data_IF_920237084019
#
_entry.id   IF_920237084019
#
_cell.length_a   1.000
_cell.length_b   1.000
_cell.length_c   1.000
_cell.angle_alpha   90.00
_cell.angle_beta   90.00
_cell.angle_gamma   90.00
#
_symmetry.space_group_name_H-M   'P 1'
#
loop_
_entity.id
_entity.type
_entity.pdbx_description
1 polymer ?
#
# COMPACT_ATOMS: atom_id res chain seq x y z
N UNK A 1 -7.59 -14.76 13.37
CA UNK A 1 -7.64 -12.95 13.52
C UNK A 1 -8.13 -12.63 15.01
N UNK A 2 -7.43 -11.78 14.87
CA UNK A 2 -7.79 -11.03 16.51
C UNK A 2 -8.67 -9.72 16.17
N UNK A 3 -9.58 -9.72 17.15
CA UNK A 3 -10.78 -8.86 17.00
C UNK A 3 -10.52 -7.20 16.80
N UNK A 4 -9.07 -6.82 16.95
CA UNK A 4 -8.51 -5.59 16.48
C UNK A 4 -8.23 -5.71 14.86
N UNK A 5 -7.58 -6.73 14.56
CA UNK A 5 -7.52 -7.12 13.06
C UNK A 5 -8.57 -7.33 12.44
N UNK A 6 -9.76 -7.86 12.68
CA UNK A 6 -11.13 -7.58 12.29
C UNK A 6 -11.75 -6.07 11.97
N UNK A 7 -11.43 -5.63 12.97
CA UNK A 7 -11.78 -4.36 13.02
C UNK A 7 -11.13 -3.50 12.02
N UNK A 8 -9.80 -3.87 12.13
CA UNK A 8 -8.55 -3.13 11.21
C UNK A 8 -9.09 -2.92 9.24
N UNK A 9 -9.49 -4.38 8.91
CA UNK A 9 -9.63 -5.23 7.77
C UNK A 9 -11.61 -4.05 7.46
N UNK A 10 -11.82 -4.23 8.59
CA UNK A 10 -13.63 -3.45 7.81
C UNK A 10 -13.32 -1.62 8.01
N UNK A 11 -12.92 -1.36 8.82
CA UNK A 11 -11.89 -0.04 8.68
C UNK A 11 -11.11 0.50 7.21
N UNK A 12 -10.51 -0.50 6.72
CA UNK A 12 -9.66 -0.74 5.34
C UNK A 12 -10.42 -0.58 4.85
N UNK A 13 -11.55 -1.41 4.38
CA UNK A 13 -12.79 -1.19 3.44
C UNK A 13 -13.69 -0.18 2.99
N UNK A 14 -14.09 0.21 4.78
CA UNK A 14 -14.89 1.57 4.43
C UNK A 14 -14.04 2.95 4.18
N UNK A 15 -12.79 3.05 4.53
CA UNK A 15 -11.62 4.04 3.82
C UNK A 15 -11.26 3.67 2.58
N UNK A 16 -11.34 2.43 2.15
CA UNK A 16 -11.27 2.45 0.50
C UNK A 16 -12.24 2.74 0.05
N UNK A 17 -13.44 2.56 0.15
CA UNK A 17 -14.83 3.13 -0.89
C UNK A 17 -15.24 4.61 -0.41
N UNK A 18 -15.01 5.24 0.68
CA UNK A 18 -15.56 6.36 1.04
C UNK A 18 -14.53 7.46 0.84
N UNK A 19 -13.15 7.08 1.33
CA UNK A 19 -12.37 7.91 1.63
C UNK A 19 -11.61 8.08 3.01
N UNK A 20 -11.23 9.28 3.19
CA UNK A 20 -10.92 9.58 4.82
C UNK A 20 -11.52 10.31 5.14
N UNK A 21 -11.99 11.74 4.66
CA UNK A 21 -12.84 12.94 5.27
C UNK A 21 -14.08 12.48 5.20
N UNK A 22 -15.04 11.81 4.82
CA UNK A 22 -16.69 11.67 4.99
C UNK A 22 -16.21 10.81 5.63
N UNK A 23 -16.42 9.19 6.22
CA UNK A 23 -16.59 8.67 7.55
C UNK A 23 -17.15 9.51 8.66
N UNK A 24 -17.76 9.62 9.00
CA UNK A 24 -17.99 9.80 10.54
C UNK A 24 -17.73 8.51 11.55
N UNK A 25 -17.68 8.86 12.44
CA UNK A 25 -17.11 7.77 13.88
C UNK A 25 -18.50 6.57 13.41
N UNK A 26 -19.71 7.47 13.91
CA UNK A 26 -20.53 6.59 13.95
C UNK A 26 -21.16 5.43 12.72
N UNK A 27 -20.37 6.15 11.44
CA UNK A 27 -20.56 5.09 10.43
C UNK A 27 -19.08 4.19 10.08
N UNK A 28 -18.17 4.30 10.69
CA UNK A 28 -16.77 3.53 11.63
C UNK A 28 -17.40 2.18 12.34
N UNK A 29 -18.28 3.13 12.83
CA UNK A 29 -18.41 1.63 13.98
C UNK A 29 -19.21 1.10 13.60
N UNK A 30 -20.29 1.24 12.22
CA UNK A 30 -21.45 0.43 11.60
C UNK A 30 -20.67 -0.30 10.79
N UNK A 31 -19.42 -0.09 10.46
CA UNK A 31 -18.88 -0.79 9.20
C UNK A 31 -17.89 -1.01 9.78
N UNK A 32 -17.60 -1.05 10.94
CA UNK A 32 -16.33 -1.94 12.11
C UNK A 32 -17.62 -3.14 12.56
N UNK A 33 -18.35 -3.03 12.66
CA UNK A 33 -19.94 -4.40 13.50
C UNK A 33 -19.64 -4.43 14.64
N UNK A 34 -18.88 -3.03 15.68
CA UNK A 34 -19.16 -3.15 16.92
C UNK A 34 -19.37 -2.11 17.27
N UNK A 35 -19.53 -2.09 19.22
CA UNK A 35 -19.80 -0.87 19.49
C UNK A 35 -19.24 -0.01 19.69
N UNK A 36 -19.49 1.43 20.00
CA UNK A 36 -18.76 2.80 19.90
C UNK A 36 -17.67 2.06 20.93
N UNK A 37 -18.36 1.87 22.20
CA UNK A 37 -17.11 1.46 23.33
C UNK A 37 -15.89 0.28 22.57
N UNK A 38 -16.29 -0.72 21.78
CA UNK A 38 -15.33 -1.53 21.55
C UNK A 38 -14.03 -0.90 20.73
N UNK A 39 -14.83 0.02 19.51
CA UNK A 39 -13.79 0.95 18.74
C UNK A 39 -13.01 1.61 19.88
N UNK A 40 -13.67 2.54 20.43
CA UNK A 40 -12.61 3.83 20.90
C UNK A 40 -11.50 2.42 21.83
N UNK A 41 -12.23 1.36 22.32
CA UNK A 41 -11.24 0.91 22.92
C UNK A 41 -9.77 -0.01 22.36
N UNK A 42 -9.75 -0.19 21.05
CA UNK A 42 -8.92 -0.46 20.32
C UNK A 42 -8.25 0.30 18.97
N UNK A 43 -9.07 1.72 18.81
CA UNK A 43 -8.81 2.37 18.17
C UNK A 43 -9.55 3.86 18.81
N UNK A 44 -8.62 4.62 20.23
CA UNK A 44 -8.93 5.60 20.35
C UNK A 44 -9.04 7.43 19.91
N UNK A 45 -8.44 7.33 18.77
CA UNK A 45 -8.95 8.61 17.69
C UNK A 45 -9.55 8.07 16.46
N UNK A 46 -9.53 8.74 15.40
CA UNK A 46 -9.94 8.86 13.94
C UNK A 46 -9.08 8.27 13.36
N UNK A 47 -7.77 9.20 13.60
CA UNK A 47 -6.48 8.98 13.30
C UNK A 47 -6.06 7.47 13.55
N UNK A 48 -6.31 7.00 14.67
CA UNK A 48 -5.63 5.62 15.17
C UNK A 48 -6.56 4.52 14.33
N UNK A 49 -7.70 4.79 14.15
CA UNK A 49 -8.34 3.80 13.30
C UNK A 49 -7.62 3.78 11.47
N UNK A 50 -7.26 5.11 11.09
CA UNK A 50 -6.60 5.16 9.98
C UNK A 50 -5.56 4.61 9.79
N UNK A 51 -4.66 4.35 10.60
CA UNK A 51 -3.34 3.83 10.81
C UNK A 51 -3.68 2.87 11.37
N UNK A 52 -4.86 2.20 11.98
CA UNK A 52 -5.12 0.57 12.07
C UNK A 52 -5.21 0.00 10.50
N UNK A 53 -6.06 0.57 10.00
CA UNK A 53 -6.63 0.15 8.70
C UNK A 53 -5.44 0.29 7.84
N UNK A 54 -4.62 1.52 7.52
CA UNK A 54 -3.49 1.51 6.49
C UNK A 54 -2.48 0.09 6.96
N UNK A 55 -2.22 -0.16 8.17
CA UNK A 55 -1.41 -1.14 8.85
C UNK A 55 -1.72 -2.37 7.91
N UNK A 56 -2.71 -2.97 8.08
CA UNK A 56 -3.73 -3.72 8.13
C UNK A 56 -3.21 -4.04 6.60
N UNK A 57 -3.97 -2.86 5.87
CA UNK A 57 -3.79 -3.17 4.35
C UNK A 57 -2.04 -3.41 3.89
N UNK A 58 -0.89 -2.60 4.70
CA UNK A 58 -0.03 -2.89 4.10
C UNK A 58 0.71 -4.10 4.09
N UNK A 59 0.23 -4.93 5.47
CA UNK A 59 0.63 -6.19 6.06
C UNK A 59 0.12 -7.12 4.79
N UNK A 60 -1.39 -6.92 3.99
CA UNK A 60 -1.93 -7.61 3.57
C UNK A 60 -1.36 -7.61 1.84
N UNK A 61 -0.71 -6.14 1.62
CA UNK A 61 -0.18 -6.23 0.09
C UNK A 61 1.14 -6.75 0.24
N UNK A 62 2.17 -6.47 1.13
CA UNK A 62 3.38 -7.23 1.18
C UNK A 62 2.87 -8.84 1.11
N UNK A 63 2.20 -9.14 2.08
CA UNK A 63 1.86 -10.78 2.05
C UNK A 63 1.42 -11.30 0.56
N UNK A 64 0.68 -10.59 -0.26
CA UNK A 64 0.17 -10.69 -1.52
C UNK A 64 1.43 -9.97 -2.31
N UNK A 65 2.29 -9.18 -1.87
CA UNK A 65 3.57 -9.08 -3.46
C UNK A 65 4.45 -10.77 -3.30
N UNK A 66 4.23 -11.22 -1.87
CA UNK A 66 5.32 -12.28 -1.78
C UNK A 66 4.91 -13.47 -2.37
N UNK A 67 3.46 -14.08 -2.24
CA UNK A 67 2.88 -15.07 -2.48
C UNK A 67 3.64 -15.57 -4.03
N UNK A 68 3.83 -16.48 -3.96
CA UNK A 68 4.79 -16.88 -4.76
C UNK A 68 6.16 -16.70 -5.46
N UNK A 69 6.78 -15.82 -4.80
CA UNK A 69 7.41 -14.96 -5.02
C UNK A 69 9.15 -15.67 -5.32
N UNK A 70 9.40 -15.92 -6.95
CA UNK A 70 11.05 -16.06 -6.97
C UNK A 70 11.83 -15.58 -6.55
N UNK A 71 13.09 -16.61 -6.70
CA UNK A 71 14.13 -15.96 -6.16
C UNK A 71 14.67 -14.66 -7.12
N UNK A 72 15.25 -13.86 -5.98
CA UNK A 72 15.85 -12.35 -6.26
C UNK A 72 16.18 -12.49 -7.65
N UNK A 73 16.17 -11.08 -8.49
CA UNK A 73 16.43 -11.45 -9.46
C UNK A 73 15.59 -10.69 -10.52
N UNK A 74 15.47 -10.81 -12.09
CA UNK A 74 14.73 -10.24 -13.16
C UNK A 74 13.27 -11.36 -12.74
N UNK A 75 13.15 -12.04 -12.57
CA UNK A 75 11.73 -13.12 -12.37
C UNK A 75 11.02 -12.11 -10.97
N UNK A 76 11.94 -12.17 -10.10
CA UNK A 76 11.12 -11.59 -8.82
C UNK A 76 10.44 -10.44 -9.45
N UNK A 77 11.37 -9.47 -9.91
CA UNK A 77 11.12 -7.78 -10.09
C UNK A 77 9.68 -8.03 -11.51
N UNK A 78 9.79 -8.98 -12.48
CA UNK A 78 8.89 -9.37 -12.93
C UNK A 78 7.45 -9.63 -12.62
N UNK A 79 7.46 -10.48 -11.44
CA UNK A 79 6.33 -10.80 -10.99
C UNK A 79 6.06 -9.75 -9.75
N UNK A 80 6.86 -9.09 -8.82
CA UNK A 80 6.15 -7.74 -8.11
C UNK A 80 5.20 -6.94 -9.11
N UNK A 81 5.58 -6.51 -9.86
CA UNK A 81 4.50 -5.64 -10.96
C UNK A 81 3.52 -6.05 -11.98
N UNK A 82 3.83 -7.36 -11.93
CA UNK A 82 2.36 -8.39 -12.56
C UNK A 82 1.44 -8.70 -11.15
N UNK A 83 2.07 -8.92 -9.75
CA UNK A 83 1.13 -8.57 -8.52
C UNK A 83 0.91 -7.12 -8.62
N UNK A 84 1.63 -6.40 -8.67
CA UNK A 84 0.81 -5.01 -8.57
C UNK A 84 -0.26 -4.74 -9.19
N UNK A 85 -0.22 -4.96 -10.21
CA UNK A 85 -1.39 -4.65 -11.49
C UNK A 85 -2.82 -5.86 -11.66
N UNK A 86 -2.34 -6.77 -10.61
CA UNK A 86 -3.55 -7.64 -9.97
C UNK A 86 -3.55 -6.69 -8.86
N UNK A 87 -3.29 -6.49 -7.57
CA UNK A 87 -3.72 -5.46 -6.80
C UNK A 87 -4.12 -4.22 -7.29
N UNK A 88 -3.74 -3.42 -8.29
CA UNK A 88 -4.62 -2.45 -8.76
C UNK A 88 -5.82 -2.44 -9.39
N UNK A 89 -5.86 -3.52 -9.81
CA UNK A 89 -6.95 -3.97 -10.26
C UNK A 89 -8.64 -4.51 -9.20
N UNK A 90 -8.15 -5.24 -8.43
CA UNK A 90 -9.08 -5.65 -7.33
C UNK A 90 -9.00 -5.03 -5.92
N UNK A 91 -7.93 -4.41 -5.37
CA UNK A 91 -7.90 -3.67 -3.92
C UNK A 91 -7.60 -2.07 -4.02
N UNK A 92 -6.99 -1.84 -5.29
CA UNK A 92 -6.88 -0.07 -5.34
C UNK A 92 -7.02 0.37 -7.18
N UNK A 93 -8.08 0.45 -7.26
CA UNK A 93 -8.64 0.51 -8.71
C UNK A 93 -8.25 2.44 -8.80
N UNK A 94 -8.75 3.01 -7.66
CA UNK A 94 -8.52 4.62 -7.41
C UNK A 94 -7.29 4.84 -6.67
N UNK A 95 -6.01 4.48 -6.49
CA UNK A 95 -5.06 4.47 -6.22
C UNK A 95 -4.29 3.79 -5.35
N UNK A 96 -3.36 4.67 -4.99
CA UNK A 96 -2.84 4.09 -3.49
C UNK A 96 -3.14 4.87 -1.98
N UNK A 97 -4.23 4.07 -1.14
CA UNK A 97 -4.79 4.40 -0.36
C UNK A 97 -3.70 4.93 0.61
N UNK A 98 -2.53 4.44 0.69
CA UNK A 98 -1.40 5.56 1.92
C UNK A 98 -1.59 6.95 1.09
N UNK A 99 -1.09 7.24 -0.10
CA UNK A 99 -0.80 8.58 -0.50
C UNK A 99 -2.12 9.49 -0.38
N UNK A 100 -2.99 8.86 -0.36
CA UNK A 100 -4.51 9.14 -0.31
C UNK A 100 -4.78 10.02 1.53
N UNK A 101 -4.02 8.98 2.23
CA UNK A 101 -4.00 8.86 3.84
C UNK A 101 -3.35 10.55 4.00
N UNK A 102 -1.82 10.46 3.26
CA UNK A 102 -0.99 11.80 3.52
C UNK A 102 -1.45 12.92 3.13
N UNK A 103 -2.47 12.93 2.19
CA UNK A 103 -3.19 13.94 1.46
C UNK A 103 -4.16 14.48 2.55
N UNK A 104 -4.89 13.45 2.85
CA UNK A 104 -5.95 13.88 3.59
C UNK A 104 -5.88 14.41 5.32
N UNK A 105 -4.11 14.02 5.64
CA UNK A 105 -4.35 14.65 7.05
C UNK A 105 -3.20 15.28 6.92
N UNK A 106 -3.14 15.80 6.51
CA UNK A 106 -1.58 17.01 6.27
C UNK A 106 -0.80 17.33 7.32
N UNK A 107 0.40 16.83 7.96
CA UNK A 107 1.09 17.31 9.21
C UNK A 107 0.26 16.50 10.39
N UNK A 108 0.05 15.45 10.21
CA UNK A 108 -0.32 14.75 11.53
C UNK A 108 0.44 13.98 11.58
N UNK A 109 1.29 14.15 12.62
CA UNK A 109 2.74 13.34 12.34
C UNK A 109 2.49 11.76 12.63
N UNK A 110 1.43 11.04 13.02
CA UNK A 110 1.64 9.38 13.52
C UNK A 110 1.38 9.11 12.17
N UNK A 111 0.00 9.73 11.39
CA UNK A 111 -0.32 9.41 9.84
C UNK A 111 0.99 9.19 8.84
N UNK A 112 1.67 10.39 9.04
CA UNK A 112 2.83 10.59 7.84
C UNK A 112 4.27 9.76 8.94
N UNK A 113 4.29 9.66 9.68
CA UNK A 113 5.18 8.51 10.01
C UNK A 113 4.83 7.23 9.96
N UNK A 114 3.38 6.35 9.59
CA UNK A 114 2.80 4.77 9.26
C UNK A 114 3.55 4.91 7.93
N UNK A 115 2.63 6.09 7.15
CA UNK A 115 3.12 5.89 5.64
C UNK A 115 4.58 6.37 5.17
N UNK A 116 5.21 7.18 6.07
CA UNK A 116 6.77 7.29 5.51
C UNK A 116 7.30 5.32 6.15
N UNK A 117 6.94 4.90 6.93
CA UNK A 117 7.33 3.86 7.39
C UNK A 117 7.21 2.49 6.08
N UNK A 118 5.80 2.47 5.81
CA UNK A 118 5.20 1.48 4.84
C UNK A 118 6.23 1.77 3.41
N UNK A 119 6.83 2.75 2.87
CA UNK A 119 7.13 2.95 1.84
C UNK A 119 8.62 3.03 2.01
N UNK A 120 9.11 2.93 3.07
CA UNK A 120 10.47 2.22 3.54
C UNK A 120 10.80 0.74 3.26
N UNK A 121 9.46 -0.03 4.04
CA UNK A 121 9.47 -1.30 3.68
C UNK A 121 9.25 -1.66 2.41
N UNK A 122 8.59 -1.20 1.54
CA UNK A 122 8.45 -1.33 -0.05
C UNK A 122 10.15 -1.34 -0.98
N UNK A 123 10.92 0.08 -0.34
CA UNK A 123 12.35 0.31 -0.84
C UNK A 123 12.84 -0.84 -0.68
N UNK A 124 13.07 -1.50 0.77
CA UNK A 124 13.52 -2.16 1.45
C UNK A 124 13.44 -3.92 0.39
N UNK A 125 11.85 -3.90 0.25
CA UNK A 125 11.57 -5.22 -0.86
C UNK A 125 12.32 -5.29 -2.13
N UNK A 126 12.04 -4.42 -2.65
CA UNK A 126 12.61 -3.70 -3.95
C UNK A 126 14.17 -4.17 -3.84
N UNK A 127 14.82 -3.95 -2.89
CA UNK A 127 16.55 -3.88 -2.81
C UNK A 127 16.38 -5.51 -2.70
N UNK A 128 15.71 -6.23 -1.82
CA UNK A 128 15.77 -7.37 -1.92
C UNK A 128 15.36 -8.38 -3.00
N UNK A 129 14.21 -7.77 -3.83
CA UNK A 129 14.26 -8.41 -4.66
C UNK A 129 15.36 -8.23 -6.01
N UNK A 130 15.42 -6.97 -6.28
CA UNK A 130 16.39 -6.79 -7.30
C UNK A 130 17.97 -7.72 -6.91
N UNK A 131 18.22 -8.03 -5.53
CA UNK A 131 19.32 -7.93 -5.29
C UNK A 131 20.80 -6.45 -5.66
N UNK A 132 19.76 -5.43 -6.02
CA UNK A 132 20.39 -4.01 -6.30
C UNK A 132 19.81 -3.32 -5.32
N UNK A 133 20.39 -3.02 -3.52
CA UNK A 133 19.97 -1.90 -3.34
C UNK A 133 20.41 -0.12 -3.69
N UNK A 134 21.20 -0.13 -4.80
CA UNK A 134 21.79 0.87 -5.33
C UNK A 134 21.14 1.63 -5.94
N UNK A 135 19.56 -0.04 -6.74
CA UNK A 135 18.38 1.09 -7.27
C UNK A 135 17.51 1.01 -7.05
N UNK A 136 17.22 0.28 -5.53
CA UNK A 136 15.99 0.10 -4.93
C UNK A 136 15.46 1.45 -5.32
N UNK A 137 15.14 2.50 -4.74
CA UNK A 137 14.91 3.92 -4.80
C UNK A 137 14.00 4.19 -6.22
N UNK A 138 15.08 4.24 -6.93
CA UNK A 138 14.54 3.94 -9.10
C UNK A 138 13.55 3.28 -8.70
N UNK A 139 13.81 2.20 -8.38
CA UNK A 139 12.60 1.03 -8.38
C UNK A 139 11.02 1.22 -7.84
N UNK A 140 11.75 1.98 -6.58
CA UNK A 140 10.33 2.42 -5.42
C UNK A 140 9.43 3.40 -6.40
N UNK A 141 10.44 4.47 -7.46
CA UNK A 141 10.15 5.60 -8.17
C UNK A 141 8.73 5.00 -9.17
N UNK A 142 9.03 3.93 -9.92
CA UNK A 142 8.44 3.26 -10.76
C UNK A 142 7.27 2.65 -10.33
N UNK A 143 7.60 2.06 -8.84
CA UNK A 143 6.81 1.45 -8.20
C UNK A 143 5.28 2.26 -8.04
N UNK A 144 5.88 3.68 -7.43
CA UNK A 144 4.85 4.85 -7.07
C UNK A 144 4.12 5.03 -7.85
N UNK A 145 4.97 5.32 -9.16
CA UNK A 145 4.64 5.89 -10.53
C UNK A 145 3.50 5.19 -10.79
N UNK A 146 3.58 4.01 -11.26
CA UNK A 146 2.57 2.92 -11.82
C UNK A 146 1.15 3.19 -10.72
N UNK A 147 1.38 2.85 -10.15
CA UNK A 147 0.19 2.44 -8.80
C UNK A 147 -0.53 4.36 -8.99
N UNK A 148 0.04 4.93 -8.88
CA UNK A 148 -0.69 6.62 -8.88
C UNK A 148 -0.83 7.32 -10.63
N UNK A 149 -0.83 6.15 -11.64
CA UNK A 149 -0.91 6.56 -13.01
C UNK A 149 -1.85 5.42 -13.48
N UNK A 150 -2.18 4.35 -12.78
CA UNK A 150 -3.12 3.40 -12.70
C UNK A 150 -4.23 3.71 -13.05
N UNK A 151 -5.31 4.74 -12.87
CA UNK A 151 -6.56 5.30 -12.59
C UNK A 151 -6.46 5.60 -13.96
N UNK A 152 -5.53 5.94 -14.60
CA UNK A 152 -5.53 6.73 -16.11
C UNK A 152 -4.96 5.80 -17.15
N UNK A 153 -4.17 5.11 -16.98
CA UNK A 153 -3.26 4.08 -18.33
C UNK A 153 -3.63 2.37 -17.58
N UNK A 154 -4.16 1.94 -16.52
CA UNK A 154 -4.49 0.70 -16.39
C UNK A 154 -3.23 -0.11 -16.82
N UNK A 155 -3.03 -1.41 -17.38
CA UNK A 155 -2.21 -2.34 -17.44
C UNK A 155 -0.90 -1.73 -18.59
N UNK A 156 -1.28 -0.65 -18.81
CA UNK A 156 0.00 0.22 -19.14
C UNK A 156 0.87 0.80 -18.33
N UNK A 157 0.00 1.18 -17.69
CA UNK A 157 1.20 2.13 -16.14
C UNK A 157 2.00 0.97 -15.74
N UNK A 158 1.92 -0.48 -15.71
CA UNK A 158 2.29 -1.79 -15.00
C UNK A 158 3.56 -2.03 -16.02
N UNK A 159 2.79 -2.41 -17.39
CA UNK A 159 3.98 -2.16 -18.21
C UNK A 159 5.15 -2.02 -18.74
N UNK A 160 5.12 -0.28 -18.13
CA UNK A 160 5.81 0.58 -18.54
C UNK A 160 7.06 0.90 -17.44
N UNK A 161 6.60 0.55 -16.46
CA UNK A 161 7.26 0.56 -15.45
C UNK A 161 8.19 -1.10 -15.44
N UNK A 162 7.01 -1.76 -15.06
CA UNK A 162 8.32 -3.25 -15.58
C UNK A 162 9.59 -2.97 -16.36
N UNK A 163 9.24 -2.69 -17.24
CA UNK A 163 10.32 -2.71 -18.93
C UNK A 163 11.27 -1.57 -18.23
N UNK A 164 10.82 -0.23 -17.80
CA UNK A 164 11.86 0.24 -17.13
C UNK A 164 12.94 0.06 -15.86
N UNK A 165 12.43 -1.24 -14.94
CA UNK A 165 12.86 -1.64 -13.95
C UNK A 165 13.76 -2.47 -14.25
N UNK A 166 13.72 -3.23 -15.39
CA UNK A 166 14.81 -4.46 -16.03
C UNK A 166 15.52 -3.66 -16.79
N UNK A 167 15.38 -2.76 -17.19
CA UNK A 167 16.30 -1.85 -17.96
C UNK A 167 17.22 -1.32 -16.99
N UNK A 168 16.50 -0.98 -15.77
CA UNK A 168 17.76 -0.37 -14.40
C UNK A 168 18.90 -1.40 -13.93
N UNK A 169 18.11 -2.64 -13.87
CA UNK A 169 18.95 -3.41 -12.77
C UNK A 169 19.59 -4.38 -14.01
N UNK A 170 19.69 -4.39 -15.79
CA UNK A 170 21.05 -4.85 -16.66
C UNK A 170 21.71 -3.87 -17.21
N UNK A 171 22.00 -2.34 -16.81
CA UNK A 171 22.78 -1.26 -16.60
C UNK A 171 23.02 -0.98 -15.10
N UNK A 172 24.77 -0.94 -15.45
CA UNK A 172 25.65 -0.95 -14.84
C UNK A 172 25.40 0.59 -14.77
N UNK A 173 25.17 1.51 -13.42
CA UNK A 173 25.09 2.53 -13.45
C UNK A 173 26.60 2.87 -13.29
N UNK A 174 26.76 3.42 -14.15
CA UNK A 174 28.61 3.88 -14.31
C UNK A 174 28.92 5.52 -13.46
#
# INVERSE_FOLDING_TARGET
MSLQQDIASRLEQAFSHRGFAEPSVAELKTAAEVSLRTLYRHFPSKESMVIGALAHRHARYLDFLREGLPAPGKAALVHLFQRLGQWMKNDAPHGCLSMSAFVAFPGHPDIVDAVSQHKRDMIQLLAELSGRPDVAPALFLLHEGASAAWPLMGEHAIHAAEHAALQLTEGNLS
#
